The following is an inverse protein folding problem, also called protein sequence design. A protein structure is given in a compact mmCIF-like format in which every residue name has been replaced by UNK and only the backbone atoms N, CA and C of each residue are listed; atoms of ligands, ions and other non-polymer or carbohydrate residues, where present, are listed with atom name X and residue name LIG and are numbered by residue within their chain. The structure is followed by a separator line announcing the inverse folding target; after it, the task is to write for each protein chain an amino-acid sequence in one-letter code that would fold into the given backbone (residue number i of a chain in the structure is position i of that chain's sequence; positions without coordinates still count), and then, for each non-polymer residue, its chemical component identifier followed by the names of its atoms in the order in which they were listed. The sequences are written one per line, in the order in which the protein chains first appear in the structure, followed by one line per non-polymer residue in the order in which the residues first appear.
data_IF_685764677359
#
_entry.id   IF_685764677359
#
_cell.length_a   1.000
_cell.length_b   1.000
_cell.length_c   1.000
_cell.angle_alpha   90.00
_cell.angle_beta   90.00
_cell.angle_gamma   90.00
#
_symmetry.space_group_name_H-M   'P 1'
#
loop_
_entity.id
_entity.type
_entity.pdbx_description
1 polymer ?
#
# COMPACT_ATOMS: atom_id res chain seq x y z
N UNK A 1 -4.65 6.20 -4.18
CA UNK A 1 -3.78 7.22 -4.41
C UNK A 1 -2.12 5.98 -4.61
N UNK A 2 -1.83 6.56 -5.41
CA UNK A 2 -0.18 5.51 -5.92
C UNK A 2 0.69 6.46 -5.02
N UNK A 3 1.87 5.08 -4.97
CA UNK A 3 3.26 5.32 -4.26
C UNK A 3 4.51 4.90 -5.32
N UNK A 4 5.38 5.64 -5.67
CA UNK A 4 6.46 4.81 -6.00
C UNK A 4 7.65 4.07 -5.36
N UNK A 5 7.74 3.10 -5.47
CA UNK A 5 8.01 2.11 -3.81
C UNK A 5 9.45 1.21 -5.17
N UNK A 6 10.01 1.22 -6.32
CA UNK A 6 11.11 1.11 -7.00
C UNK A 6 11.91 2.01 -7.74
N UNK A 7 12.65 1.20 -7.61
CA UNK A 7 13.87 1.91 -8.10
C UNK A 7 14.55 3.01 -7.33
N UNK A 8 14.69 2.89 -5.83
CA UNK A 8 15.31 3.61 -5.06
C UNK A 8 15.54 2.71 -3.65
N UNK A 9 16.84 2.82 -2.93
CA UNK A 9 16.97 1.91 -1.71
C UNK A 9 16.18 0.25 -1.68
N UNK A 10 15.59 0.09 -1.51
CA UNK A 10 15.61 -1.36 -0.61
C UNK A 10 14.86 -2.60 -1.63
N UNK A 11 14.44 -1.98 -2.62
CA UNK A 11 13.28 -2.53 -3.97
C UNK A 11 13.97 -2.08 -5.26
N UNK A 12 14.76 -3.13 -5.98
CA UNK A 12 15.34 -2.34 -7.70
C UNK A 12 14.20 -2.35 -8.46
N UNK A 13 14.44 -1.64 -9.50
CA UNK A 13 13.78 -1.77 -10.56
C UNK A 13 13.52 -3.10 -11.17
N UNK A 14 12.33 -3.14 -11.85
CA UNK A 14 12.19 -4.84 -12.41
C UNK A 14 11.89 -5.58 -10.67
N UNK A 15 11.71 -5.38 -9.65
CA UNK A 15 10.79 -6.41 -8.28
C UNK A 15 9.70 -6.26 -8.58
N UNK A 16 9.48 -7.41 -8.39
CA UNK A 16 7.77 -7.98 -8.84
C UNK A 16 6.69 -7.84 -7.74
N UNK A 17 7.48 -7.89 -6.38
CA UNK A 17 6.59 -7.26 -5.74
C UNK A 17 7.46 -6.59 -4.73
N UNK A 18 6.72 -5.59 -3.78
CA UNK A 18 7.67 -5.10 -2.28
C UNK A 18 6.95 -6.12 -1.07
N UNK A 19 8.14 -5.75 0.19
CA UNK A 19 7.71 -6.04 1.49
C UNK A 19 7.31 -4.54 2.38
N UNK A 20 6.16 -3.83 2.47
CA UNK A 20 5.80 -2.69 3.23
C UNK A 20 5.43 -2.89 5.02
N UNK A 21 5.54 -1.83 5.36
CA UNK A 21 4.48 -1.52 6.77
C UNK A 21 4.05 -0.36 6.43
N UNK A 22 2.75 -0.36 6.43
CA UNK A 22 1.18 0.26 6.67
C UNK A 22 1.53 0.99 7.53
N UNK A 23 2.00 2.09 8.30
CA UNK A 23 1.09 2.70 9.44
C UNK A 23 -0.12 3.84 9.13
N UNK A 24 -1.20 3.21 9.90
CA UNK A 24 -2.38 4.60 9.72
C UNK A 24 -2.53 5.15 10.81
N UNK A 25 -2.15 6.56 11.01
CA UNK A 25 -2.75 7.69 12.03
C UNK A 25 -4.19 8.35 12.07
N UNK A 26 -3.84 9.10 13.48
CA UNK A 26 -5.18 10.31 12.86
C UNK A 26 -6.71 9.66 12.02
N UNK A 27 -6.98 8.53 12.54
CA UNK A 27 -8.11 8.18 12.23
C UNK A 27 -9.53 8.30 12.65
N UNK A 28 -10.25 9.40 11.78
CA UNK A 28 -11.80 9.73 12.07
C UNK A 28 -12.90 9.39 12.13
N UNK A 29 -12.59 8.23 11.75
CA UNK A 29 -13.98 7.17 11.72
C UNK A 29 -13.18 6.06 11.44
N UNK A 30 -13.83 4.29 12.35
CA UNK A 30 -13.58 3.01 11.72
C UNK A 30 -13.89 2.79 10.18
N UNK A 31 -12.49 1.59 9.43
CA UNK A 31 -13.07 1.60 8.43
C UNK A 31 -11.58 0.50 7.84
N UNK A 32 -10.67 1.09 6.90
CA UNK A 32 -10.06 0.06 6.55
C UNK A 32 -9.09 0.56 5.83
N UNK A 33 -8.23 -0.05 5.59
CA UNK A 33 -6.89 0.37 4.33
C UNK A 33 -6.57 -0.80 3.61
N UNK A 34 -6.54 -0.78 2.67
CA UNK A 34 -6.11 -1.57 1.02
C UNK A 34 -5.17 -1.13 0.40
N UNK A 35 -3.92 -2.00 -0.06
CA UNK A 35 -2.64 -1.89 -0.37
C UNK A 35 -2.90 -2.95 -1.80
N UNK A 36 -2.34 -2.43 -2.68
CA UNK A 36 -2.67 -3.35 -4.26
C UNK A 36 -2.34 -3.01 -5.19
N UNK A 37 -1.69 -3.66 -6.17
CA UNK A 37 -0.64 -2.59 -7.62
C UNK A 37 -1.42 -2.02 -8.14
N UNK A 38 -0.88 -0.55 -8.17
CA UNK A 38 -1.40 0.06 -9.51
C UNK A 38 -1.86 0.02 -10.53
N UNK A 39 -1.31 -1.07 -11.15
CA UNK A 39 -1.59 -1.47 -13.06
C UNK A 39 -2.77 -2.44 -12.70
N UNK A 40 -2.76 -3.18 -11.47
CA UNK A 40 -4.03 -3.81 -11.51
C UNK A 40 -5.26 -3.35 -9.69
N UNK A 41 -5.81 -2.51 -10.16
CA UNK A 41 -6.81 -1.77 -9.41
C UNK A 41 -8.14 -2.55 -9.37
N UNK A 42 -8.70 -2.91 -7.51
CA UNK A 42 -9.56 -3.91 -7.49
C UNK A 42 -10.84 -3.03 -8.00
N UNK A 43 -11.96 -4.11 -8.54
CA UNK A 43 -13.53 -3.52 -8.91
C UNK A 43 -13.84 -3.01 -7.25
N UNK A 44 -14.36 -1.78 -7.53
CA UNK A 44 -15.32 -1.03 -6.61
C UNK A 44 -16.15 -2.35 -5.42
N UNK A 45 -16.04 -2.64 -4.33
CA UNK A 45 -16.50 -3.32 -3.30
C UNK A 45 -15.84 -4.66 -3.34
N UNK A 46 -14.82 -4.56 -4.07
CA UNK A 46 -14.10 -6.11 -4.21
C UNK A 46 -12.74 -5.94 -3.54
N UNK A 47 -11.86 -5.15 -2.81
CA UNK A 47 -10.69 -4.57 -1.93
C UNK A 47 -10.73 -5.59 -0.75
N UNK A 48 -9.68 -5.99 -0.51
CA UNK A 48 -9.08 -6.84 0.42
C UNK A 48 -8.69 -5.83 1.41
N UNK A 49 -8.88 -5.92 2.82
CA UNK A 49 -8.46 -4.63 3.91
C UNK A 49 -7.40 -5.70 4.31
N UNK A 50 -5.85 -5.00 4.49
CA UNK A 50 -5.14 -5.17 5.32
C UNK A 50 -4.96 -4.41 6.91
N UNK A 51 -5.38 -3.21 6.67
CA UNK A 51 -5.42 -2.71 8.13
C UNK A 51 -6.45 -2.21 8.35
N UNK A 52 -7.45 -2.77 9.85
CA UNK A 52 -8.44 -1.56 10.33
C UNK A 52 -8.40 -1.01 11.26
N UNK A 53 -9.09 0.17 11.04
CA UNK A 53 -8.94 1.58 11.60
C UNK A 53 -9.47 1.18 12.79
N UNK A 54 -9.24 2.34 13.64
CA UNK A 54 -10.28 2.48 15.05
C UNK A 54 -10.00 3.70 15.41
N UNK A 55 -10.79 4.22 15.41
CA UNK A 55 -10.74 6.34 15.63
C UNK A 55 -9.77 6.64 16.52
N UNK A 56 -8.65 7.34 16.62
CA UNK A 56 -8.41 8.06 17.41
C UNK A 56 -6.40 7.50 17.36
N UNK A 57 -7.13 5.94 17.26
CA UNK A 57 -5.75 4.95 17.21
C UNK A 57 -4.37 5.12 16.12
N UNK A 58 -3.46 5.16 16.00
CA UNK A 58 -2.30 4.90 15.11
C UNK A 58 -2.42 2.95 15.49
N UNK A 59 -2.11 2.51 14.37
CA UNK A 59 -2.25 1.31 13.86
C UNK A 59 -1.14 0.99 12.77
N UNK A 60 -0.61 0.17 12.88
CA UNK A 60 0.45 -0.90 11.26
C UNK A 60 -0.20 -2.28 11.11
N UNK A 61 -0.06 -2.23 9.76
CA UNK A 61 0.01 -3.51 8.87
C UNK A 61 1.16 -3.76 8.68
N UNK A 62 2.25 -4.96 8.66
CA UNK A 62 2.64 -5.32 7.60
C UNK A 62 2.46 -6.50 6.26
N UNK A 63 2.94 -5.91 5.03
CA UNK A 63 2.18 -6.48 3.80
C UNK A 63 3.48 -6.75 2.72
N UNK A 64 3.14 -7.49 2.12
CA UNK A 64 3.74 -8.25 0.87
C UNK A 64 2.84 -7.94 0.05
N UNK A 65 3.34 -7.11 -1.43
CA UNK A 65 2.10 -6.64 -2.57
C UNK A 65 2.66 -7.25 -3.57
N UNK A 66 2.11 -7.49 -4.46
CA UNK A 66 3.11 -7.36 -5.77
C UNK A 66 3.02 -6.10 -6.64
N UNK A 67 4.02 -6.02 -7.50
CA UNK A 67 3.87 -4.65 -8.22
C UNK A 67 4.24 -4.77 -9.31
N UNK A 68 3.69 -3.96 -10.47
CA UNK A 68 3.83 -3.91 -11.98
C UNK A 68 5.17 -3.75 -12.26
N UNK A 69 5.66 -4.29 -13.16
CA UNK A 69 6.98 -4.04 -13.62
C UNK A 69 6.96 -3.41 -15.10
N UNK A 70 5.83 -3.07 -15.74
CA UNK A 70 5.73 -2.19 -17.19
C UNK A 70 4.86 -1.66 -16.66
N UNK A 71 4.97 -0.89 -18.16
CA UNK A 71 3.59 -0.09 -18.20
C UNK A 71 3.79 1.25 -17.13
N UNK A 72 2.91 2.15 -17.51
CA UNK A 72 3.09 3.96 -16.70
C UNK A 72 2.99 3.83 -14.87
N UNK A 73 2.29 2.89 -14.17
CA UNK A 73 2.14 2.62 -12.91
C UNK A 73 3.91 1.42 -12.40
N UNK A 74 4.29 1.02 -13.53
CA UNK A 74 5.66 0.63 -13.12
C UNK A 74 6.31 0.94 -12.08
N UNK A 75 6.46 -0.19 -11.00
CA UNK A 75 7.41 -0.02 -9.46
C UNK A 75 6.13 1.06 -8.51
N UNK A 76 4.74 0.87 -8.77
CA UNK A 76 3.82 1.33 -8.19
C UNK A 76 2.85 0.93 -7.31
N UNK A 77 3.37 0.90 -6.10
CA UNK A 77 1.60 0.35 -5.15
C UNK A 77 0.36 1.41 -5.06
N UNK A 78 -0.70 1.43 -4.53
CA UNK A 78 -1.81 2.08 -4.55
C UNK A 78 -2.31 1.61 -3.59
N UNK A 79 -2.78 2.61 -2.76
CA UNK A 79 -3.47 2.43 -0.98
C UNK A 79 -4.53 3.25 -1.44
N UNK A 80 -5.70 2.47 -0.99
CA UNK A 80 -7.15 2.95 -0.70
C UNK A 80 -7.56 3.03 0.78
N UNK A 81 -8.01 3.95 1.37
CA UNK A 81 -8.80 4.16 2.38
C UNK A 81 -10.24 4.25 2.58
N UNK A 82 -11.28 3.49 3.27
CA UNK A 82 -12.83 3.74 3.53
C UNK A 82 -12.90 4.99 3.64
N UNK A 83 -12.10 5.62 5.08
CA UNK A 83 -12.36 6.77 5.40
C UNK A 83 -11.10 7.71 6.15
N UNK A 84 -10.98 9.26 5.76
CA UNK A 84 -9.82 9.96 6.37
C UNK A 84 -9.28 9.51 7.38
N UNK A 85 -8.08 9.28 7.16
CA UNK A 85 -6.71 9.05 7.99
C UNK A 85 -5.28 9.66 7.14
N UNK A 86 -4.56 9.32 7.83
CA UNK A 86 -2.91 9.89 7.19
C UNK A 86 -1.83 8.56 7.21
N UNK A 87 -1.38 8.38 6.18
CA UNK A 87 -0.58 6.82 6.14
C UNK A 87 1.12 7.38 6.21
N UNK A 88 1.69 6.26 6.84
CA UNK A 88 3.13 6.08 6.17
C UNK A 88 3.64 5.14 6.32
N UNK A 89 4.18 4.87 4.89
CA UNK A 89 4.50 3.62 3.99
C UNK A 89 5.85 3.84 4.20
N UNK A 90 6.41 2.58 4.96
CA UNK A 90 7.81 2.21 4.75
C UNK A 90 7.99 1.42 4.24
N UNK A 91 8.91 1.21 3.52
CA UNK A 91 9.32 0.18 2.55
C UNK A 91 10.61 -0.68 2.71
N UNK A 92 10.38 -1.86 3.19
CA UNK A 92 11.28 -2.84 4.31
C UNK A 92 12.13 -3.59 2.98
N UNK A 93 11.89 -3.93 1.74
CA UNK A 93 12.21 -4.89 0.85
C UNK A 93 11.92 -5.47 -0.52
N UNK A 94 12.54 -5.52 -1.80
CA UNK A 94 11.39 -5.91 -2.92
C UNK A 94 12.20 -7.62 -2.99
N UNK A 95 10.79 -8.27 -3.85
CA UNK A 95 10.94 -9.23 -4.62
C UNK A 95 11.57 -9.50 -5.97
N UNK A 96 12.42 -10.25 -6.75
CA UNK A 96 12.82 -10.07 -8.12
C UNK A 96 11.99 -11.49 -8.85
#
# INVERSE_FOLDING_TARGET
MPVQVTGAGKAAIGSTAVEVNVTATDARAPGWVSVFPCSSPPAPGSETSVLNLVTGQTKAAHVVVPVGVTGPSAGQICLRTQNATHLVVDLSGGYN
#
